data_IF_835119396925
#
_entry.id   IF_835119396925
#
_cell.length_a   1.000
_cell.length_b   1.000
_cell.length_c   1.000
_cell.angle_alpha   90.00
_cell.angle_beta   90.00
_cell.angle_gamma   90.00
#
_symmetry.space_group_name_H-M   'P 1'
#
loop_
_entity.id
_entity.type
_entity.pdbx_description
1 polymer ?
#
# COMPACT_ATOMS: atom_id res chain seq x y z
N UNK A 1 5.48 13.54 9.13
CA UNK A 1 6.92 13.16 9.72
C UNK A 1 7.14 12.26 9.63
N UNK A 2 8.74 12.18 9.99
CA UNK A 2 9.46 11.17 9.72
C UNK A 2 9.51 10.57 11.18
N UNK A 3 9.47 9.15 11.77
CA UNK A 3 9.62 8.72 13.13
C UNK A 3 10.60 7.42 13.42
N UNK A 4 11.82 7.75 14.12
CA UNK A 4 12.55 6.64 14.30
C UNK A 4 11.92 5.82 15.54
N UNK A 5 11.60 4.77 15.24
CA UNK A 5 11.72 3.73 16.36
C UNK A 5 12.14 3.74 17.24
N UNK A 6 13.30 3.53 16.87
CA UNK A 6 14.59 3.43 18.26
C UNK A 6 14.75 4.92 18.97
N UNK A 7 14.09 5.21 19.50
CA UNK A 7 14.23 6.38 20.09
C UNK A 7 14.54 5.83 21.58
N UNK A 8 15.63 6.77 22.14
CA UNK A 8 16.25 6.84 23.31
C UNK A 8 15.28 6.52 24.67
N UNK A 9 14.48 6.77 24.53
CA UNK A 9 13.75 7.54 25.52
C UNK A 9 12.38 7.05 25.65
N UNK A 10 11.25 6.77 24.43
CA UNK A 10 10.58 6.37 24.24
C UNK A 10 10.33 5.30 23.22
N UNK A 11 8.75 4.68 23.50
CA UNK A 11 8.93 3.73 22.03
C UNK A 11 8.46 4.17 20.89
N UNK A 12 8.62 4.13 20.22
CA UNK A 12 8.17 5.37 18.84
C UNK A 12 7.00 4.51 18.08
N UNK A 13 6.88 3.43 18.81
CA UNK A 13 5.45 2.49 18.16
C UNK A 13 4.48 3.09 19.15
N UNK A 14 4.31 3.60 20.01
CA UNK A 14 3.10 4.77 21.03
C UNK A 14 3.15 5.73 20.56
N UNK A 15 3.83 6.26 19.92
CA UNK A 15 3.51 7.52 18.82
C UNK A 15 2.79 7.65 17.75
N UNK A 16 2.48 6.45 16.76
CA UNK A 16 2.45 6.21 15.55
C UNK A 16 0.61 6.35 15.74
N UNK A 17 -0.30 5.66 16.43
CA UNK A 17 -1.88 6.36 16.64
C UNK A 17 -1.48 7.84 17.26
N UNK A 18 -0.85 8.41 18.02
CA UNK A 18 -1.11 9.78 18.51
C UNK A 18 -0.42 10.61 17.08
N UNK A 19 0.47 10.62 16.17
CA UNK A 19 0.74 11.21 15.38
C UNK A 19 -0.31 11.22 14.17
N UNK A 20 -0.84 10.58 14.05
CA UNK A 20 -2.11 9.83 13.16
C UNK A 20 -3.51 10.83 13.45
N UNK A 21 -3.65 10.32 14.49
CA UNK A 21 -4.74 11.56 15.29
C UNK A 21 -4.29 13.32 15.07
N UNK A 22 -3.52 13.37 15.06
CA UNK A 22 -3.20 14.84 14.58
C UNK A 22 -3.13 15.62 13.17
N UNK A 23 -3.32 14.21 12.15
CA UNK A 23 -3.47 14.31 10.91
C UNK A 23 -2.35 13.68 9.87
N UNK A 24 -1.07 14.18 10.33
CA UNK A 24 -0.23 13.99 9.13
C UNK A 24 0.30 12.96 9.03
N UNK A 25 0.91 12.80 7.67
CA UNK A 25 1.23 11.48 7.35
C UNK A 25 2.25 11.09 8.37
N UNK A 26 2.63 9.78 8.60
CA UNK A 26 3.50 9.48 9.55
C UNK A 26 4.58 8.05 8.74
N UNK A 27 5.57 8.44 7.99
CA UNK A 27 6.45 7.23 7.70
C UNK A 27 7.46 6.57 8.67
N UNK A 28 7.57 5.55 9.24
CA UNK A 28 8.50 4.98 10.04
C UNK A 28 10.05 4.87 9.68
N UNK A 29 10.66 4.59 10.19
CA UNK A 29 12.23 4.35 10.22
C UNK A 29 12.73 3.20 11.20
N UNK A 30 12.81 2.11 10.33
CA UNK A 30 13.23 0.38 11.92
C UNK A 30 14.55 -0.25 10.96
N UNK A 31 14.75 -0.92 11.53
CA UNK A 31 15.71 -1.81 11.68
C UNK A 31 15.38 -2.93 10.48
N UNK A 32 16.07 -2.99 9.52
CA UNK A 32 16.34 -4.04 8.79
C UNK A 32 15.46 -5.46 8.75
N UNK A 33 15.80 -6.01 9.80
CA UNK A 33 14.91 -7.55 9.86
C UNK A 33 14.22 -7.99 11.22
N UNK A 34 13.26 -6.35 11.23
CA UNK A 34 11.94 -5.93 12.55
C UNK A 34 10.73 -6.31 11.16
N UNK A 35 10.34 -7.79 10.85
CA UNK A 35 9.19 -7.70 9.62
C UNK A 35 7.74 -7.35 10.98
N UNK A 36 8.01 -7.70 11.97
CA UNK A 36 7.30 -7.76 12.93
C UNK A 36 6.53 -6.06 13.57
N UNK A 37 7.31 -5.46 13.74
CA UNK A 37 7.74 -4.10 14.15
C UNK A 37 6.98 -3.28 12.66
N UNK A 38 7.53 -3.48 11.33
CA UNK A 38 6.87 -2.92 9.90
C UNK A 38 5.23 -3.53 9.95
N UNK A 39 4.86 -4.19 10.26
CA UNK A 39 3.34 -4.85 10.13
C UNK A 39 2.70 -3.97 11.45
N UNK A 40 3.21 -3.95 12.64
CA UNK A 40 2.95 -3.43 13.47
C UNK A 40 2.37 -1.84 13.76
N UNK A 41 3.53 -1.17 13.08
CA UNK A 41 3.69 0.24 12.62
C UNK A 41 2.64 0.26 11.92
N UNK A 42 2.05 -0.24 10.50
CA UNK A 42 1.15 -0.02 9.34
C UNK A 42 -0.21 -0.35 9.93
N UNK A 43 -0.11 -1.30 10.82
CA UNK A 43 -1.76 -1.57 11.11
C UNK A 43 -1.81 -0.52 12.47
N UNK A 44 -0.87 0.25 13.11
CA UNK A 44 -1.46 1.26 13.92
C UNK A 44 -1.72 2.94 13.10
N UNK A 45 -1.33 2.47 11.54
CA UNK A 45 -1.68 3.31 10.81
C UNK A 45 -0.29 4.52 10.41
N UNK A 46 0.64 4.09 10.62
CA UNK A 46 1.57 4.63 9.65
C UNK A 46 1.66 4.17 8.17
N UNK A 47 1.80 5.30 7.81
CA UNK A 47 1.57 5.51 6.16
C UNK A 47 2.56 4.77 5.26
N UNK A 48 3.60 4.47 5.62
CA UNK A 48 4.70 3.83 5.40
C UNK A 48 5.96 3.66 5.90
N UNK A 49 6.83 2.79 5.76
CA UNK A 49 8.06 2.43 6.08
C UNK A 49 8.80 2.57 5.83
N UNK A 50 10.73 2.72 6.25
CA UNK A 50 11.77 2.55 5.52
C UNK A 50 12.22 2.03 5.81
N UNK A 51 13.83 1.19 5.93
CA UNK A 51 14.38 -0.09 6.37
C UNK A 51 15.80 1.18 7.10
N UNK A 52 16.30 0.75 7.89
CA UNK A 52 17.74 1.23 8.07
C UNK A 52 18.75 -0.13 7.80
N UNK A 53 20.13 0.64 7.12
CA UNK A 53 20.44 1.99 6.17
C UNK A 53 19.27 1.67 5.57
N UNK A 54 19.06 3.25 4.92
CA UNK A 54 18.52 3.67 3.97
C UNK A 54 19.25 4.15 3.25
N UNK A 55 18.75 4.57 1.37
CA UNK A 55 18.97 5.34 0.78
C UNK A 55 18.12 6.62 0.21
N UNK A 56 18.89 8.03 0.41
CA UNK A 56 18.66 9.19 0.40
C UNK A 56 17.36 9.45 -0.23
N UNK A 57 17.50 8.63 -1.55
CA UNK A 57 16.54 8.76 -2.91
C UNK A 57 15.66 8.18 -2.35
N UNK A 58 15.52 6.44 -1.86
CA UNK A 58 14.48 6.09 -1.60
C UNK A 58 13.51 6.97 -1.01
N UNK A 59 14.25 7.45 0.47
CA UNK A 59 13.66 8.06 1.79
C UNK A 59 12.57 9.67 0.97
N UNK A 60 13.39 9.95 0.18
CA UNK A 60 12.54 11.39 -0.97
C UNK A 60 11.82 10.90 -1.65
N UNK A 61 11.52 9.75 -2.36
CA UNK A 61 10.52 9.17 -3.05
C UNK A 61 9.09 9.09 -2.17
N UNK A 62 9.52 8.12 -1.34
CA UNK A 62 7.97 8.10 -0.32
C UNK A 62 7.81 9.23 0.12
N UNK A 63 8.59 10.47 0.91
CA UNK A 63 7.81 11.60 1.38
C UNK A 63 7.31 12.08 0.31
N UNK A 64 8.01 12.38 -1.04
CA UNK A 64 7.26 12.67 -1.99
C UNK A 64 5.80 12.17 -2.25
N UNK A 65 5.33 10.86 -1.97
CA UNK A 65 4.49 10.05 -2.31
C UNK A 65 2.88 10.36 -1.16
N UNK A 66 3.97 10.70 0.41
CA UNK A 66 3.11 10.74 1.58
C UNK A 66 2.35 12.40 1.06
N UNK A 67 3.14 13.55 0.66
CA UNK A 67 2.93 14.89 0.45
C UNK A 67 1.65 15.33 -0.32
N UNK A 68 1.86 14.25 -1.76
CA UNK A 68 0.99 14.31 -2.70
C UNK A 68 -0.32 14.16 -2.21
N UNK A 69 -1.02 13.40 -1.30
CA UNK A 69 -2.15 13.08 -0.65
C UNK A 69 -2.80 13.86 0.21
N UNK A 70 -2.53 14.91 0.58
CA UNK A 70 -2.96 16.37 0.80
C UNK A 70 -3.71 17.01 0.14
N UNK A 71 -3.78 16.92 -1.04
CA UNK A 71 -4.18 17.52 -2.48
C UNK A 71 -5.30 16.73 -3.21
N UNK A 72 -6.22 16.45 -2.07
CA UNK A 72 -7.62 16.40 -2.30
C UNK A 72 -8.08 15.01 -3.53
N UNK A 73 -8.60 14.02 -3.16
CA UNK A 73 -9.56 13.15 -3.97
C UNK A 73 -10.68 14.04 -4.88
N UNK A 74 -10.22 14.03 -5.99
CA UNK A 74 -11.32 14.65 -7.41
C UNK A 74 -11.53 13.23 -7.89
N UNK A 75 -13.17 13.04 -8.16
CA UNK A 75 -13.75 11.62 -8.74
C UNK A 75 -13.02 11.52 -10.52
N UNK A 76 -11.76 11.80 -10.78
CA UNK A 76 -11.04 12.11 -11.83
C UNK A 76 -10.70 10.91 -11.65
N UNK A 77 -10.36 10.33 -13.26
CA UNK A 77 -9.87 8.86 -13.38
C UNK A 77 -8.15 8.84 -13.05
N UNK A 78 -7.68 7.79 -12.27
CA UNK A 78 -6.13 7.88 -12.14
C UNK A 78 -5.60 6.90 -13.06
N UNK A 79 -4.59 7.10 -13.61
CA UNK A 79 -3.39 6.62 -13.87
C UNK A 79 -2.42 5.72 -13.37
N UNK A 80 -1.83 4.71 -13.28
CA UNK A 80 -0.45 4.36 -12.86
C UNK A 80 -0.24 3.31 -14.06
N UNK A 81 1.06 4.10 -15.24
CA UNK A 81 1.48 3.93 -16.18
C UNK A 81 0.31 3.60 -17.15
N UNK A 82 0.51 2.31 -17.63
CA UNK A 82 -0.54 1.72 -18.92
C UNK A 82 -2.53 1.84 -17.88
N UNK A 83 -2.42 1.83 -17.02
CA UNK A 83 -3.53 1.15 -15.95
C UNK A 83 -3.87 2.83 -16.06
N UNK A 84 -5.32 2.45 -16.18
CA UNK A 84 -6.72 3.81 -15.88
C UNK A 84 -7.30 3.38 -14.90
N UNK A 85 -7.68 3.62 -13.65
CA UNK A 85 -8.64 3.32 -12.95
C UNK A 85 -9.75 4.97 -12.51
N UNK A 86 -11.21 4.97 -13.06
CA UNK A 86 -11.72 5.33 -13.07
C UNK A 86 -12.58 4.95 -11.44
N UNK A 87 -12.87 5.05 -10.36
CA UNK A 87 -13.51 4.53 -9.11
C UNK A 87 -14.70 5.36 -9.13
N UNK A 88 -15.12 6.27 -10.08
CA UNK A 88 -17.07 6.49 -10.17
C UNK A 88 -17.69 5.89 -11.13
N UNK A 89 -16.97 5.54 -12.05
CA UNK A 89 -17.42 4.28 -13.46
C UNK A 89 -17.41 2.97 -12.76
N UNK A 90 -16.32 2.78 -11.92
CA UNK A 90 -15.99 1.48 -11.26
C UNK A 90 -15.69 0.60 -12.57
N UNK A 91 -14.49 1.48 -13.45
CA UNK A 91 -13.77 0.91 -14.70
C UNK A 91 -12.33 0.93 -14.63
N UNK A 92 -11.39 -0.19 -15.45
CA UNK A 92 -10.29 -0.07 -15.27
C UNK A 92 -9.93 -0.50 -16.98
N UNK A 93 -8.92 0.41 -17.24
CA UNK A 93 -8.41 0.16 -18.92
C UNK A 93 -7.08 0.04 -18.51
N UNK A 94 -6.69 -0.88 -19.25
CA UNK A 94 -5.08 -1.06 -19.59
C UNK A 94 -4.87 -0.68 -21.37
N UNK A 95 -4.03 0.40 -21.72
CA UNK A 95 -3.56 0.76 -22.98
C UNK A 95 -5.09 1.34 -23.42
N UNK A 96 -5.61 1.92 -22.96
CA UNK A 96 -7.67 2.29 -23.16
C UNK A 96 -8.50 1.27 -23.58
N UNK A 97 -7.64 -0.41 -23.44
CA UNK A 97 -9.00 -1.03 -23.27
C UNK A 97 -9.42 -1.72 -22.06
N UNK A 98 -10.93 -1.69 -21.94
CA UNK A 98 -11.06 -2.33 -21.11
C UNK A 98 -11.02 -3.39 -20.43
N UNK A 99 -10.61 -3.73 -19.01
CA UNK A 99 -10.38 -4.84 -18.08
C UNK A 99 -11.17 -5.46 -16.89
N UNK A 100 -11.82 -6.70 -17.47
CA UNK A 100 -13.11 -7.16 -16.46
C UNK A 100 -12.36 -7.60 -15.40
N UNK A 101 -12.58 -7.06 -14.02
CA UNK A 101 -11.61 -7.87 -12.95
C UNK A 101 -13.17 -8.24 -12.64
N UNK A 102 -12.98 -9.54 -11.76
CA UNK A 102 -14.35 -10.22 -10.82
C UNK A 102 -13.89 -9.35 -9.64
N UNK A 103 -15.14 -9.54 -8.50
CA UNK A 103 -15.53 -8.61 -7.19
C UNK A 103 -14.57 -8.44 -6.42
N UNK A 104 -13.38 -9.84 -6.39
CA UNK A 104 -12.48 -9.13 -5.53
C UNK A 104 -11.14 -8.93 -6.49
N UNK A 105 -11.26 -9.19 -6.80
CA UNK A 105 -9.71 -8.43 -7.80
C UNK A 105 -10.13 -7.15 -7.81
N UNK A 106 -11.26 -6.48 -7.97
CA UNK A 106 -11.64 -4.86 -8.21
C UNK A 106 -11.71 -4.66 -6.63
N UNK A 107 -12.34 -5.26 -5.77
CA UNK A 107 -11.90 -4.58 -4.42
C UNK A 107 -10.14 -4.69 -3.74
N UNK A 108 -9.59 -5.54 -4.34
CA UNK A 108 -8.07 -5.79 -3.75
C UNK A 108 -7.37 -4.54 -4.64
N UNK A 109 -7.82 -3.73 -6.15
CA UNK A 109 -7.26 -3.19 -6.57
C UNK A 109 -7.20 -1.76 -5.93
N UNK A 110 -9.35 -1.44 -5.83
CA UNK A 110 -9.91 -0.81 -5.24
C UNK A 110 -8.86 -0.18 -3.66
N UNK A 111 -8.52 -1.29 -3.18
CA UNK A 111 -8.39 -1.13 -1.96
C UNK A 111 -6.73 -0.49 -2.15
N UNK A 112 -5.13 -1.10 -2.86
CA UNK A 112 -4.33 -0.75 -3.01
C UNK A 112 -4.56 0.58 -3.78
N UNK A 113 -5.54 1.11 -4.59
CA UNK A 113 -5.21 2.82 -5.21
C UNK A 113 -5.71 3.40 -4.43
N UNK A 114 -6.67 3.28 -2.97
CA UNK A 114 -6.83 4.24 -2.09
C UNK A 114 -5.13 4.65 -1.84
N UNK A 115 -4.42 4.22 -1.20
CA UNK A 115 -2.45 4.06 -0.58
C UNK A 115 -1.70 3.85 -1.62
N UNK A 116 -2.15 4.67 -3.12
CA UNK A 116 -0.58 4.03 -4.03
C UNK A 116 0.48 4.83 -3.64
N UNK A 117 1.47 3.96 -3.65
CA UNK A 117 3.05 3.69 -3.22
C UNK A 117 3.34 3.50 -2.04
N UNK A 118 2.19 2.85 -1.22
CA UNK A 118 2.30 2.72 0.28
C UNK A 118 1.94 1.28 0.29
N UNK A 119 2.78 0.96 1.28
CA UNK A 119 2.24 -1.02 1.90
C UNK A 119 0.89 -0.94 2.22
N UNK A 120 -0.11 -2.02 2.29
CA UNK A 120 -0.48 -1.92 2.51
C UNK A 120 -0.84 -3.49 3.38
N UNK A 121 -1.19 -4.01 4.18
CA UNK A 121 -0.48 -5.12 4.83
C UNK A 121 -1.30 -6.10 4.54
N UNK A 122 -1.25 -7.71 4.82
CA UNK A 122 -1.73 -8.88 4.60
C UNK A 122 -3.20 -8.53 4.99
N UNK A 123 -3.23 -8.37 6.29
CA UNK A 123 -4.40 -7.88 7.57
C UNK A 123 -5.24 -6.70 7.07
N UNK A 124 -4.76 -5.66 6.90
CA UNK A 124 -5.71 -4.59 5.99
C UNK A 124 -6.33 -5.00 5.11
N UNK A 125 -5.79 -6.12 3.97
CA UNK A 125 -6.25 -6.21 2.15
C UNK A 125 -7.35 -7.32 3.01
N UNK A 126 -7.21 -8.24 3.90
CA UNK A 126 -7.65 -9.38 4.04
C UNK A 126 -9.37 -9.18 4.98
N UNK A 127 -8.98 -8.24 5.91
CA UNK A 127 -10.07 -7.46 6.54
C UNK A 127 -10.83 -6.94 6.02
N UNK A 128 -10.32 -5.97 5.06
CA UNK A 128 -11.44 -4.54 4.07
C UNK A 128 -12.31 -5.75 2.87
N UNK A 129 -11.56 -6.78 2.62
CA UNK A 129 -12.15 -7.24 1.14
C UNK A 129 -13.06 -8.73 1.67
N UNK A 130 -12.49 -9.60 2.67
CA UNK A 130 -12.92 -10.60 3.00
C UNK A 130 -13.70 -10.76 4.39
N UNK A 131 -13.30 -9.89 4.78
CA UNK A 131 -14.00 -9.52 6.85
C UNK A 131 -12.37 -10.23 7.71
N UNK A 132 -13.00 -9.62 8.53
CA UNK A 132 -12.30 -9.93 10.18
C UNK A 132 -12.23 -11.02 10.54
N UNK A 133 -12.68 -12.41 10.23
CA UNK A 133 -12.93 -13.72 10.39
C UNK A 133 -11.59 -14.52 9.31
N UNK A 134 -11.49 -13.84 8.28
CA UNK A 134 -10.72 -14.14 6.94
C UNK A 134 -9.04 -13.38 7.16
N UNK A 135 -8.61 -12.90 8.36
CA UNK A 135 -7.45 -11.78 8.21
C UNK A 135 -6.02 -12.90 8.53
N UNK A 136 -6.07 -14.04 8.54
CA UNK A 136 -5.49 -15.36 8.74
C UNK A 136 -5.19 -16.15 7.04
N UNK A 137 -6.44 -16.38 6.26
CA UNK A 137 -6.13 -16.33 4.87
C UNK A 137 -5.43 -15.95 3.83
N UNK A 138 -3.97 -15.75 4.48
CA UNK A 138 -2.77 -15.21 3.18
C UNK A 138 -3.44 -16.17 1.88
N UNK A 139 -3.77 -17.20 1.86
CA UNK A 139 -3.97 -17.56 0.43
C UNK A 139 -4.97 -16.96 -0.33
N UNK A 140 -6.17 -16.71 0.06
CA UNK A 140 -6.97 -15.84 -0.71
C UNK A 140 -6.57 -14.70 -1.21
N UNK A 141 -5.67 -13.98 -0.96
CA UNK A 141 -4.83 -13.12 -1.13
C UNK A 141 -4.35 -12.93 -2.25
N UNK A 142 -3.45 -14.20 -2.35
CA UNK A 142 -2.44 -14.44 -3.32
C UNK A 142 -3.15 -15.06 -4.54
N UNK A 143 -4.17 -15.80 -4.43
CA UNK A 143 -4.57 -16.44 -5.92
C UNK A 143 -5.45 -15.12 -5.96
N UNK A 144 -5.93 -14.12 -5.29
CA UNK A 144 -6.60 -12.93 -5.66
C UNK A 144 -5.68 -11.60 -6.67
N UNK A 145 -4.54 -11.94 -6.31
CA UNK A 145 -3.39 -10.80 -6.52
C UNK A 145 -2.73 -11.67 -7.91
N UNK A 146 -2.64 -12.71 -8.02
CA UNK A 146 -2.44 -13.58 -9.42
C UNK A 146 -3.24 -13.18 -10.03
N UNK A 147 -4.57 -13.21 -10.19
CA UNK A 147 -5.26 -13.14 -11.23
C UNK A 147 -5.48 -11.55 -11.59
N UNK A 148 -5.16 -10.58 -10.83
CA UNK A 148 -4.85 -9.57 -10.42
C UNK A 148 -4.14 -8.94 -11.53
N UNK A 149 -2.62 -9.84 -11.33
CA UNK A 149 -1.46 -9.50 -11.94
C UNK A 149 -1.48 -9.73 -13.43
N UNK A 150 -1.74 -10.97 -13.92
CA UNK A 150 -2.73 -11.92 -15.06
C UNK A 150 -3.71 -10.55 -16.21
N UNK A 151 -3.80 -9.93 -15.68
CA UNK A 151 -5.02 -8.85 -16.27
C UNK A 151 -4.41 -7.44 -16.45
N UNK A 152 -3.60 -6.97 -15.49
CA UNK A 152 -3.18 -5.76 -15.50
C UNK A 152 -1.80 -5.28 -15.88
N UNK A 153 -0.71 -6.54 -15.45
CA UNK A 153 0.78 -6.02 -15.77
C UNK A 153 1.37 -6.89 -17.05
N UNK A 154 2.18 -5.97 -17.53
CA UNK A 154 2.78 -6.82 -18.43
C UNK A 154 3.51 -8.38 -18.72
N UNK A 155 4.26 -8.30 -17.27
CA UNK A 155 4.51 -9.72 -17.17
C UNK A 155 4.45 -9.88 -15.83
N UNK A 156 3.19 -11.05 -15.82
CA UNK A 156 3.07 -11.22 -14.14
C UNK A 156 3.80 -11.71 -12.92
N UNK A 157 4.80 -12.11 -13.72
CA UNK A 157 6.34 -12.75 -12.70
C UNK A 157 6.77 -11.77 -12.20
N UNK A 158 6.77 -10.70 -13.12
CA UNK A 158 8.07 -9.75 -12.73
C UNK A 158 7.25 -8.46 -12.55
N UNK A 159 6.17 -8.18 -11.47
CA UNK A 159 5.41 -6.93 -11.19
C UNK A 159 6.01 -5.63 -11.58
N UNK A 160 5.42 -4.83 -12.20
CA UNK A 160 6.29 -3.59 -12.21
C UNK A 160 5.24 -2.61 -11.32
N UNK A 161 3.68 -3.08 -11.30
CA UNK A 161 2.38 -2.00 -11.20
C UNK A 161 2.21 -3.21 -9.43
N UNK A 162 2.11 -3.76 -9.04
CA UNK A 162 1.58 -4.43 -8.03
C UNK A 162 2.45 -5.31 -7.57
N UNK A 163 3.55 -4.27 -6.44
CA UNK A 163 4.13 -4.67 -6.09
C UNK A 163 4.55 -5.77 -4.73
N UNK A 164 5.26 -6.77 -4.56
CA UNK A 164 4.86 -7.34 -3.13
C UNK A 164 6.16 -7.03 -2.21
N UNK A 165 5.92 -6.67 -0.72
CA UNK A 165 6.81 -6.48 0.05
C UNK A 165 6.61 -7.59 0.81
N UNK A 166 7.78 -8.79 0.93
CA UNK A 166 7.84 -9.60 1.66
C UNK A 166 7.21 -9.84 3.14
N UNK A 167 6.57 -11.12 3.46
CA UNK A 167 6.25 -11.08 4.54
C UNK A 167 5.08 -9.78 5.05
N UNK A 168 4.89 -8.76 4.72
CA UNK A 168 4.41 -7.96 4.70
C UNK A 168 2.86 -7.65 4.55
N UNK A 169 2.93 -7.22 2.89
CA UNK A 169 1.74 -7.01 2.65
C UNK A 169 2.20 -7.13 0.47
N UNK A 170 1.38 -5.79 0.10
CA UNK A 170 0.87 -5.68 -1.13
C UNK A 170 1.04 -3.91 -1.32
N UNK A 171 2.06 -3.62 -2.65
CA UNK A 171 2.08 -2.22 -2.88
C UNK A 171 2.02 -1.68 -4.25
N UNK A 172 0.29 -0.80 -4.69
CA UNK A 172 0.13 -0.25 -5.78
C UNK A 172 1.05 0.74 -5.92
N UNK A 173 2.23 0.50 -7.50
CA UNK A 173 3.37 1.64 -7.98
C UNK A 173 2.32 2.92 -7.52
N UNK A 174 3.37 3.78 -7.10
CA UNK A 174 2.61 5.40 -6.95
C UNK A 174 3.36 5.79 -8.53
N UNK A 175 2.81 6.46 -9.01
CA UNK A 175 3.39 7.50 -10.01
C UNK A 175 5.05 8.09 -10.25
#
# INVERSE_FOLDING_TARGET
VLLDLGLPDRDGMELVPLLKAMGPSVIVLTARDNTDEKVAALDLGADDYVTKPFDTSELLARVRVALRRHGGGSGAPVSFGAVCYDAAARRITVNGLEVHLTPKEYALFAELARHPGRVVTHRQLLSSIWGEAHTADVEYLRVTMRGLRAKLEDDPAHPALLLNDPGIGYRLRGE
#
